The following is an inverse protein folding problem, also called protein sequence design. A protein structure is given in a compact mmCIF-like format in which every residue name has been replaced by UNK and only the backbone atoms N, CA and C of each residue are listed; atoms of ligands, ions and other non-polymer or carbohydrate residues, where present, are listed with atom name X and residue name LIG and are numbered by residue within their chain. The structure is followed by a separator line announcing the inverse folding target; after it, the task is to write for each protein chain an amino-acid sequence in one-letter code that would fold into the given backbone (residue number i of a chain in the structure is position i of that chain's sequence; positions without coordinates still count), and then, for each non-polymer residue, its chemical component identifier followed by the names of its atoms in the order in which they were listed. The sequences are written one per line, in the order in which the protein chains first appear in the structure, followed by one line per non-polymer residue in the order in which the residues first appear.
data_IF_279008487303
#
_entry.id   IF_279008487303
#
_cell.length_a   1.000
_cell.length_b   1.000
_cell.length_c   1.000
_cell.angle_alpha   90.00
_cell.angle_beta   90.00
_cell.angle_gamma   90.00
#
_symmetry.space_group_name_H-M   'P 1'
#
loop_
_entity.id
_entity.type
_entity.pdbx_description
1 polymer ?
#
# COMPACT_ATOMS: atom_id res chain seq x y z
N UNK A 1 3.72 0.14 -5.61
CA UNK A 1 4.29 -0.88 -5.88
C UNK A 1 3.24 -1.77 -5.06
N UNK A 2 2.79 -2.82 -5.19
CA UNK A 2 2.12 -3.81 -4.47
C UNK A 2 2.14 -4.30 -4.00
N UNK A 3 2.05 -5.31 -3.01
CA UNK A 3 3.32 -6.65 -2.91
C UNK A 3 1.88 -7.63 -2.25
N UNK A 4 1.47 -8.54 -2.65
CA UNK A 4 0.38 -9.45 -2.02
C UNK A 4 1.33 -10.40 -1.58
N UNK A 5 1.33 -11.02 -0.40
CA UNK A 5 1.84 -12.25 0.50
C UNK A 5 1.35 -12.66 1.67
N UNK A 6 0.67 -13.60 2.11
CA UNK A 6 0.97 -14.25 3.38
C UNK A 6 2.17 -14.24 4.04
N UNK A 7 2.34 -12.95 5.09
CA UNK A 7 3.00 -12.83 6.04
C UNK A 7 2.61 -13.00 7.74
N UNK A 8 2.81 -14.30 8.18
CA UNK A 8 3.40 -14.57 9.32
C UNK A 8 3.70 -13.21 9.96
N UNK A 9 3.64 -12.86 11.29
CA UNK A 9 4.51 -11.94 11.37
C UNK A 9 6.21 -12.09 11.83
N UNK A 10 6.23 -13.38 11.74
CA UNK A 10 7.68 -13.86 12.38
C UNK A 10 8.30 -13.80 10.61
N UNK A 11 7.93 -13.60 9.24
CA UNK A 11 8.77 -13.36 8.18
C UNK A 11 9.38 -12.41 7.64
N UNK A 12 8.96 -11.50 8.46
CA UNK A 12 10.28 -10.21 8.54
C UNK A 12 12.06 -10.33 8.35
N UNK A 13 12.16 -11.11 8.64
CA UNK A 13 13.39 -11.25 8.64
C UNK A 13 14.06 -12.48 7.49
N UNK A 14 13.26 -13.20 6.15
CA UNK A 14 13.74 -14.02 5.54
C UNK A 14 13.99 -14.22 3.97
N UNK A 15 15.38 -14.19 3.22
CA UNK A 15 15.12 -13.83 1.92
C UNK A 15 14.23 -14.12 1.11
N UNK A 16 13.87 -13.73 0.07
CA UNK A 16 12.79 -14.14 -0.94
C UNK A 16 13.81 -15.09 -1.95
N UNK A 17 12.71 -15.96 -2.07
CA UNK A 17 13.33 -17.27 -3.06
C UNK A 17 12.94 -16.89 -4.38
N UNK A 18 13.11 -18.02 -5.04
CA UNK A 18 13.24 -17.78 -6.69
C UNK A 18 11.83 -16.83 -7.59
N UNK A 19 12.02 -15.63 -8.39
CA UNK A 19 11.66 -15.06 -9.05
C UNK A 19 11.31 -15.68 -10.55
N UNK A 20 9.85 -15.66 -10.88
CA UNK A 20 9.64 -15.42 -12.31
C UNK A 20 9.42 -14.43 -12.78
N UNK A 21 9.49 -13.46 -14.26
CA UNK A 21 8.59 -12.34 -14.61
C UNK A 21 8.00 -13.25 -15.51
N UNK A 22 6.64 -12.54 -15.03
CA UNK A 22 5.21 -12.86 -16.07
C UNK A 22 4.88 -11.49 -16.65
N UNK A 23 4.48 -11.39 -18.07
CA UNK A 23 4.23 -9.82 -18.77
C UNK A 23 3.45 -8.96 -17.93
N UNK A 24 3.04 -9.22 -16.63
CA UNK A 24 2.18 -8.75 -15.80
C UNK A 24 1.98 -8.34 -14.39
N UNK A 25 2.81 -9.23 -13.95
CA UNK A 25 3.92 -9.34 -12.66
C UNK A 25 4.80 -9.68 -12.50
N UNK A 26 5.62 -9.64 -10.59
CA UNK A 26 6.35 -10.42 -10.39
C UNK A 26 5.35 -11.93 -9.36
N UNK A 27 5.47 -12.96 -10.05
CA UNK A 27 4.97 -13.96 -9.01
C UNK A 27 6.17 -15.00 -8.40
N UNK A 28 6.04 -15.07 -7.43
CA UNK A 28 7.43 -15.71 -6.27
C UNK A 28 6.52 -16.56 -4.75
N UNK A 29 7.40 -17.76 -4.86
CA UNK A 29 7.04 -18.09 -3.58
C UNK A 29 7.99 -17.87 -2.49
N UNK A 30 7.47 -17.54 -1.19
CA UNK A 30 8.61 -17.36 0.08
C UNK A 30 9.17 -18.96 0.24
N UNK A 31 9.88 -18.80 0.87
CA UNK A 31 10.64 -20.31 1.78
C UNK A 31 9.84 -20.79 2.41
N UNK A 32 8.33 -20.22 2.70
CA UNK A 32 7.76 -21.27 3.69
C UNK A 32 6.59 -22.00 2.94
N UNK A 33 6.80 -21.70 1.12
CA UNK A 33 5.62 -21.77 0.42
C UNK A 33 4.47 -20.87 0.07
N UNK A 34 4.50 -20.01 1.12
CA UNK A 34 3.28 -18.92 0.78
C UNK A 34 3.58 -18.28 -0.66
N UNK A 35 2.67 -18.36 -1.45
CA UNK A 35 2.75 -17.49 -2.61
C UNK A 35 2.47 -15.97 -2.19
N UNK A 36 3.47 -15.25 -3.23
CA UNK A 36 3.46 -13.82 -3.48
C UNK A 36 2.95 -13.31 -5.33
N UNK A 37 2.04 -12.20 -4.69
CA UNK A 37 1.99 -11.86 -6.15
C UNK A 37 2.23 -10.22 -6.08
N UNK A 38 3.02 -9.47 -7.27
CA UNK A 38 3.17 -8.40 -7.17
C UNK A 38 2.83 -7.63 -8.32
N UNK A 39 1.41 -6.54 -8.29
CA UNK A 39 0.91 -6.05 -9.58
C UNK A 39 0.96 -4.53 -9.40
N UNK A 40 1.07 -3.71 -9.94
CA UNK A 40 2.12 -2.41 -10.05
C UNK A 40 1.39 -1.88 -11.68
N UNK A 41 0.55 -0.47 -11.51
CA UNK A 41 0.32 0.24 -12.19
C UNK A 41 0.60 1.40 -12.10
N UNK A 42 1.56 2.47 -13.24
CA UNK A 42 2.34 3.81 -13.24
C UNK A 42 1.14 4.48 -13.08
N UNK A 43 1.10 5.91 -12.29
CA UNK A 43 0.18 6.69 -12.77
C UNK A 43 -1.57 5.88 -12.22
N UNK A 44 -1.31 4.17 -11.41
CA UNK A 44 -2.87 4.38 -11.16
C UNK A 44 -3.29 5.31 -9.73
N UNK A 45 -4.94 5.29 -10.60
CA UNK A 45 -5.38 6.06 -9.04
C UNK A 45 -6.49 5.19 -8.65
N UNK A 46 -7.12 5.82 -7.66
CA UNK A 46 -7.82 5.05 -6.67
C UNK A 46 -9.25 4.34 -7.55
N UNK A 47 -9.52 5.29 -8.76
CA UNK A 47 -10.62 4.66 -9.50
C UNK A 47 -10.39 3.34 -10.28
N UNK A 48 -9.60 3.27 -10.62
CA UNK A 48 -8.62 2.05 -11.68
C UNK A 48 -8.70 0.74 -10.76
N UNK A 49 -8.85 0.79 -9.07
CA UNK A 49 -8.77 -0.35 -8.16
C UNK A 49 -9.60 -1.36 -8.83
N UNK A 50 -10.86 -1.00 -8.68
CA UNK A 50 -12.06 -2.15 -9.22
C UNK A 50 -11.58 -3.19 -10.58
N UNK A 51 -11.09 -2.11 -11.51
CA UNK A 51 -11.13 -3.22 -12.74
C UNK A 51 -9.69 -4.13 -12.22
N UNK A 52 -8.69 -3.18 -11.67
CA UNK A 52 -7.41 -4.26 -10.96
C UNK A 52 -7.93 -5.55 -10.29
N UNK A 53 -8.31 -5.09 -9.23
CA UNK A 53 -9.29 -6.63 -8.51
C UNK A 53 -9.63 -7.32 -9.17
N UNK A 54 -10.46 -7.02 -10.25
CA UNK A 54 -11.46 -8.17 -10.99
C UNK A 54 -10.47 -8.45 -11.79
N UNK A 55 -9.74 -7.91 -12.30
CA UNK A 55 -9.16 -8.63 -13.36
C UNK A 55 -7.92 -9.75 -12.68
N UNK A 56 -7.45 -9.52 -11.19
CA UNK A 56 -6.54 -10.54 -10.30
C UNK A 56 -7.34 -11.48 -9.84
N UNK A 57 -8.66 -11.03 -9.63
CA UNK A 57 -9.83 -12.33 -9.48
C UNK A 57 -10.00 -13.24 -10.24
N UNK A 58 -9.69 -12.81 -11.50
CA UNK A 58 -10.02 -13.63 -12.48
C UNK A 58 -8.93 -14.58 -13.20
N UNK A 59 -7.84 -14.71 -12.32
CA UNK A 59 -6.67 -15.64 -12.42
C UNK A 59 -6.30 -15.94 -11.34
N UNK A 60 -6.45 -15.33 -10.10
CA UNK A 60 -5.92 -15.69 -8.85
C UNK A 60 -7.03 -16.01 -7.89
N UNK A 61 -7.07 -17.04 -6.84
CA UNK A 61 -7.85 -17.00 -5.72
C UNK A 61 -7.60 -15.68 -5.15
N UNK A 62 -8.66 -15.24 -4.06
CA UNK A 62 -8.46 -14.43 -3.41
C UNK A 62 -7.59 -14.29 -2.10
N UNK A 63 -6.53 -13.34 -2.28
CA UNK A 63 -5.05 -13.56 -1.33
C UNK A 63 -6.02 -13.58 0.25
N UNK A 64 -4.93 -14.25 1.49
CA UNK A 64 -5.19 -14.11 2.87
C UNK A 64 -4.81 -12.80 3.08
N UNK A 65 -4.15 -12.28 2.65
CA UNK A 65 -3.53 -11.00 2.52
C UNK A 65 -3.38 -9.77 1.72
N UNK A 66 -3.50 -8.98 1.39
CA UNK A 66 -3.79 -8.41 -0.14
C UNK A 66 -3.36 -6.24 0.82
N UNK A 67 -1.93 -5.95 0.91
CA UNK A 67 -1.63 -4.66 0.62
C UNK A 67 -1.87 -3.64 -0.44
N UNK A 68 -2.38 -2.61 -0.27
CA UNK A 68 -2.85 -1.68 -0.96
C UNK A 68 -1.97 -0.18 -0.83
N UNK A 69 -1.19 0.21 -1.85
CA UNK A 69 -0.63 1.49 -2.02
C UNK A 69 -1.06 2.28 -2.94
N UNK A 70 -2.16 2.90 -2.70
CA UNK A 70 -2.74 3.62 -3.98
C UNK A 70 -3.06 5.19 -3.43
N UNK A 71 -3.35 6.10 -4.63
CA UNK A 71 -3.93 7.63 -3.74
C UNK A 71 -3.20 8.25 -3.70
N UNK A 72 -1.77 8.08 -4.14
CA UNK A 72 -1.17 9.34 -4.48
C UNK A 72 -0.72 9.98 -5.33
N UNK A 73 -1.77 9.71 -6.38
CA UNK A 73 -1.51 9.84 -7.62
C UNK A 73 -3.30 10.71 -7.97
N UNK A 74 -3.79 11.20 -6.40
CA UNK A 74 -5.04 11.56 -6.80
C UNK A 74 -5.21 12.74 -5.75
N UNK A 75 -4.01 12.57 -4.88
CA UNK A 75 -3.78 14.20 -4.04
C UNK A 75 -3.33 15.03 -4.83
N UNK A 76 -4.72 15.91 -4.36
CA UNK A 76 -4.79 17.73 -4.82
C UNK A 76 -6.05 17.34 -6.29
N UNK A 77 -6.36 16.49 -6.92
CA UNK A 77 -6.89 16.55 -8.00
C UNK A 77 -8.50 16.55 -7.10
N UNK A 78 -8.28 16.02 -5.69
CA UNK A 78 -10.02 15.99 -5.12
C UNK A 78 -9.28 16.50 -3.88
N UNK A 79 -10.84 17.05 -3.40
CA UNK A 79 -10.61 17.12 -1.91
C UNK A 79 -10.10 16.24 -0.96
N UNK A 80 -9.38 16.13 0.37
CA UNK A 80 -9.10 14.99 1.52
C UNK A 80 -10.21 13.93 1.46
N UNK A 81 -11.39 14.62 1.98
CA UNK A 81 -12.71 14.05 2.00
C UNK A 81 -13.17 13.24 1.45
N UNK A 82 -13.40 14.20 0.34
CA UNK A 82 -13.68 12.85 -1.53
C UNK A 82 -12.99 11.68 -1.78
N UNK A 83 -11.65 12.20 -1.70
CA UNK A 83 -10.65 10.66 -1.54
C UNK A 83 -10.63 9.71 -0.53
N UNK A 84 -10.77 10.27 0.67
CA UNK A 84 -11.38 8.98 2.44
C UNK A 84 -12.56 8.49 1.54
N UNK A 85 -13.19 9.40 1.42
CA UNK A 85 -14.85 8.47 0.86
C UNK A 85 -14.26 7.39 -0.40
N UNK A 86 -13.67 7.96 -0.99
CA UNK A 86 -13.26 6.76 -2.39
C UNK A 86 -12.99 5.49 -1.91
N UNK A 87 -11.96 5.71 -1.22
CA UNK A 87 -10.84 4.78 -0.79
C UNK A 87 -11.85 3.74 0.38
N UNK A 88 -12.25 4.16 0.65
CA UNK A 88 -13.27 3.91 1.84
C UNK A 88 -14.43 2.60 1.07
N UNK A 89 -14.85 3.11 0.35
CA UNK A 89 -16.01 2.35 -0.68
C UNK A 89 -15.16 1.32 -1.37
N UNK A 90 -14.02 1.59 -1.86
CA UNK A 90 -13.40 0.55 -2.62
C UNK A 90 -12.93 -0.63 -1.08
N UNK A 91 -12.68 -0.14 -0.31
CA UNK A 91 -12.08 -0.84 0.85
C UNK A 91 -13.60 -1.85 1.53
N UNK A 92 -14.64 -1.21 1.70
CA UNK A 92 -16.02 -1.85 1.49
C UNK A 92 -16.58 -2.81 0.90
N UNK A 93 -16.02 -3.04 -0.31
CA UNK A 93 -16.70 -3.07 -1.63
C UNK A 93 -15.33 -4.71 -1.85
N UNK A 94 -14.50 -4.55 -1.22
CA UNK A 94 -13.44 -5.52 -1.53
C UNK A 94 -13.83 -6.11 -0.38
N UNK A 95 -13.88 -5.90 0.63
CA UNK A 95 -14.53 -6.83 1.73
C UNK A 95 -15.49 -7.50 1.83
N UNK A 96 -16.99 -7.18 0.84
CA UNK A 96 -17.58 -8.03 0.73
C UNK A 96 -17.34 -8.70 -0.50
N UNK A 97 -16.39 -8.97 -1.05
CA UNK A 97 -16.17 -9.45 -2.81
C UNK A 97 -14.47 -10.93 -2.02
N UNK A 98 -13.99 -10.58 -0.97
CA UNK A 98 -12.88 -11.32 -0.50
C UNK A 98 -13.14 -11.71 1.70
N UNK A 99 -13.88 -12.29 1.84
CA UNK A 99 -14.28 -11.90 3.28
C UNK A 99 -13.05 -12.35 4.13
N UNK A 100 -12.31 -13.59 3.84
CA UNK A 100 -11.32 -13.80 4.36
C UNK A 100 -9.71 -12.72 4.26
N UNK A 101 -10.14 -11.50 3.47
CA UNK A 101 -8.94 -11.35 2.96
C UNK A 101 -8.43 -10.15 4.45
N UNK A 102 -7.43 -10.36 4.57
CA UNK A 102 -6.98 -9.41 5.50
C UNK A 102 -5.92 -8.14 4.86
N UNK A 103 -7.12 -6.97 4.64
CA UNK A 103 -6.95 -5.21 4.54
C UNK A 103 -5.46 -5.24 4.67
N UNK A 104 -4.08 -4.91 3.92
CA UNK A 104 -3.43 -3.75 4.46
C UNK A 104 -3.00 -2.57 3.78
N UNK A 105 -3.47 -1.48 4.24
CA UNK A 105 -2.85 -0.23 3.72
C UNK A 105 -1.48 0.16 4.00
N UNK A 106 -0.81 0.11 2.65
CA UNK A 106 0.76 0.89 2.44
C UNK A 106 0.17 2.55 2.79
N UNK A 107 0.36 2.66 3.41
CA UNK A 107 0.93 4.43 3.33
C UNK A 107 1.12 5.63 2.83
N UNK A 108 0.49 6.28 1.62
CA UNK A 108 1.05 7.04 0.88
C UNK A 108 2.34 7.78 1.22
N UNK A 109 3.39 7.69 0.71
CA UNK A 109 4.81 8.35 0.78
C UNK A 109 4.84 9.78 0.72
N UNK A 110 5.75 10.12 1.03
CA UNK A 110 5.96 11.76 1.62
C UNK A 110 6.57 11.93 -0.42
N UNK A 111 6.26 12.94 -0.49
CA UNK A 111 6.93 14.01 -2.37
C UNK A 111 7.11 14.68 -2.63
N UNK A 112 8.04 15.38 -2.83
CA UNK A 112 8.87 16.95 -2.97
C UNK A 112 8.09 17.55 -4.34
N UNK A 113 7.33 16.70 -5.36
CA UNK A 113 6.98 17.26 -5.97
C UNK A 113 5.38 16.78 -6.56
N UNK A 114 4.11 17.04 -6.88
CA UNK A 114 3.35 16.89 -6.74
C UNK A 114 2.28 17.53 -8.12
N UNK A 115 1.43 16.34 -8.87
CA UNK A 115 0.71 16.88 -10.04
C UNK A 115 0.38 17.90 -10.19
N UNK A 116 -0.61 18.40 -9.01
CA UNK A 116 -1.90 19.56 -9.01
C UNK A 116 -2.12 20.70 -8.24
N UNK A 117 -0.38 20.45 -7.56
CA UNK A 117 -0.84 21.90 -6.65
C UNK A 117 1.19 22.11 -6.47
N UNK A 118 1.87 23.20 -6.83
CA UNK A 118 3.19 23.67 -6.18
C UNK A 118 3.11 24.00 -4.64
N UNK A 119 1.89 23.79 -4.34
CA UNK A 119 1.92 24.05 -2.65
C UNK A 119 2.19 22.87 -2.17
N UNK A 120 3.71 22.39 -2.35
CA UNK A 120 3.90 20.89 -1.91
C UNK A 120 3.53 20.59 0.18
N UNK A 121 3.67 22.26 0.86
CA UNK A 121 3.29 22.11 2.18
C UNK A 121 1.78 21.31 2.08
N UNK A 122 1.09 22.06 1.34
CA UNK A 122 -0.34 21.87 1.42
C UNK A 122 -0.67 20.41 1.27
N UNK A 123 0.06 20.19 0.01
CA UNK A 123 -0.34 18.38 -0.39
C UNK A 123 0.47 17.55 0.62
N UNK A 124 1.54 17.55 1.39
CA UNK A 124 1.40 16.96 2.51
C UNK A 124 0.78 16.81 3.53
N UNK A 125 0.38 17.82 3.81
CA UNK A 125 -1.06 17.93 4.66
C UNK A 125 -2.33 17.49 4.05
N UNK A 126 -2.34 17.59 3.25
CA UNK A 126 -3.71 16.84 2.25
C UNK A 126 -2.79 14.86 2.56
N UNK A 127 -2.11 14.53 1.95
CA UNK A 127 -1.81 13.62 2.31
C UNK A 127 -1.51 12.43 3.72
N UNK A 128 -1.10 13.30 4.80
CA UNK A 128 -1.35 13.03 5.94
C UNK A 128 -2.85 13.06 6.68
N UNK A 129 -3.51 13.90 5.94
CA UNK A 129 -4.88 14.11 6.39
C UNK A 129 -5.73 12.42 5.83
N UNK A 130 -5.13 11.92 4.77
CA UNK A 130 -5.74 10.70 3.85
C UNK A 130 -4.97 9.66 4.79
N UNK A 131 -4.03 9.30 5.03
CA UNK A 131 -3.26 8.71 5.40
C UNK A 131 -3.94 8.05 7.07
N UNK A 132 -4.23 9.30 8.20
CA UNK A 132 -4.34 8.47 9.27
C UNK A 132 -6.10 8.42 9.03
N UNK A 133 -7.04 9.07 8.33
CA UNK A 133 -7.96 8.72 7.98
C UNK A 133 -8.45 7.39 7.43
N UNK A 134 -7.56 7.07 6.40
CA UNK A 134 -7.83 6.06 6.61
C UNK A 134 -7.07 4.86 7.01
N UNK A 135 -6.24 5.21 7.74
CA UNK A 135 -5.71 3.94 9.06
C UNK A 135 -6.71 3.66 10.24
N UNK A 136 -7.35 4.85 10.64
CA UNK A 136 -8.82 4.92 11.44
C UNK A 136 -9.66 3.89 10.66
N UNK A 137 -9.98 4.25 10.28
CA UNK A 137 -10.81 3.21 9.43
C UNK A 137 -10.78 1.96 8.97
N UNK A 138 -9.82 1.65 8.99
CA UNK A 138 -8.98 -0.11 8.66
C UNK A 138 -8.88 -0.76 10.05
N UNK A 139 -8.37 -0.06 11.54
CA UNK A 139 -8.30 -0.37 12.60
C UNK A 139 -9.67 -0.57 12.66
N UNK A 140 -10.87 0.46 12.90
CA UNK A 140 -12.07 -0.15 13.07
C UNK A 140 -13.13 -1.25 12.60
N UNK A 141 -12.02 -2.14 11.62
CA UNK A 141 -12.73 -3.10 10.07
C UNK A 141 -11.91 -3.90 10.15
N UNK A 142 -11.19 -4.15 11.53
CA UNK A 142 -10.27 -5.52 11.23
C UNK A 142 -9.11 -5.27 9.99
N UNK A 143 -9.05 -4.34 9.45
CA UNK A 143 -7.38 -4.11 8.58
C UNK A 143 -6.13 -3.72 8.95
N UNK A 144 -5.16 -3.22 8.82
CA UNK A 144 -4.07 -2.62 9.44
C UNK A 144 -3.29 -2.20 8.20
N UNK A 145 -2.64 -1.28 8.64
CA UNK A 145 -1.83 -0.19 7.81
C UNK A 145 0.13 -0.41 8.16
N UNK A 146 0.48 -0.02 7.28
CA UNK A 146 1.70 -0.09 6.83
C UNK A 146 2.08 1.97 6.66
N UNK A 147 3.45 2.39 7.54
CA UNK A 147 3.95 3.33 7.89
C UNK A 147 4.95 3.30 7.18
N UNK A 148 5.46 4.61 7.36
CA UNK A 148 6.98 4.85 6.24
C UNK A 148 7.93 6.15 6.87
N UNK A 149 7.85 5.85 8.80
CA UNK A 149 8.74 7.37 9.00
C UNK A 149 9.81 7.90 8.74
N UNK A 150 11.13 6.60 8.23
CA UNK A 150 11.97 6.89 7.73
C UNK A 150 11.98 7.08 6.29
N UNK A 151 11.37 7.16 5.20
CA UNK A 151 11.20 7.84 4.12
C UNK A 151 10.74 9.36 3.97
N UNK A 152 11.70 9.91 3.87
CA UNK A 152 11.61 11.63 3.99
C UNK A 152 11.66 11.79 2.50
N UNK A 153 11.10 13.23 2.23
CA UNK A 153 10.72 14.05 0.80
C UNK A 153 12.21 14.53 0.18
N UNK A 154 13.42 14.20 0.54
CA UNK A 154 14.75 14.52 -0.02
C UNK A 154 15.44 13.49 -1.15
N UNK A 155 16.92 13.76 -1.50
CA UNK A 155 17.32 13.24 -2.34
C UNK A 155 17.82 12.06 -1.61
N UNK A 156 17.99 11.53 -0.68
CA UNK A 156 18.40 9.93 -0.52
C UNK A 156 17.28 8.84 -0.68
N UNK A 157 16.22 9.57 -0.70
CA UNK A 157 15.13 8.49 -0.97
C UNK A 157 13.89 9.00 -1.98
N UNK A 158 13.94 9.99 -2.78
CA UNK A 158 13.95 10.41 -3.80
C UNK A 158 14.53 10.34 -4.61
N UNK A 159 14.41 10.10 -5.87
CA UNK A 159 14.57 10.49 -7.64
C UNK A 159 14.80 12.32 -7.56
N UNK A 160 15.02 12.50 -8.52
CA UNK A 160 15.52 13.99 -9.27
C UNK A 160 13.80 13.99 -9.14
N UNK A 161 13.12 13.84 -9.85
CA UNK A 161 11.73 14.30 -10.56
C UNK A 161 10.53 14.23 -8.67
N UNK A 162 11.07 13.86 -7.43
CA UNK A 162 10.56 14.30 -6.27
C UNK A 162 9.21 13.40 -6.03
N UNK A 163 9.29 12.00 -7.30
CA UNK A 163 8.11 11.08 -6.73
C UNK A 163 8.29 10.11 -6.19
N UNK A 164 9.31 9.65 -7.33
CA UNK A 164 10.11 7.91 -7.39
C UNK A 164 10.92 7.77 -6.36
N UNK A 165 11.13 6.85 -6.11
CA UNK A 165 12.19 6.46 -4.62
C UNK A 165 13.37 6.21 -5.53
N UNK A 166 14.29 6.06 -4.63
CA UNK A 166 15.95 5.69 -5.06
C UNK A 166 15.98 4.29 -4.50
N UNK A 167 16.83 3.81 -5.16
CA UNK A 167 17.44 2.31 -4.51
C UNK A 167 17.01 2.40 -2.95
N UNK A 168 17.58 3.08 -2.38
CA UNK A 168 17.78 3.09 -0.42
C UNK A 168 15.89 3.17 -0.08
N UNK A 169 15.17 4.26 -0.64
CA UNK A 169 13.82 4.39 -0.96
C UNK A 169 13.04 3.42 -0.65
N UNK A 170 13.24 2.12 -1.92
CA UNK A 170 12.94 1.06 -2.36
C UNK A 170 13.47 0.28 -1.13
N UNK A 171 14.46 -0.19 -0.83
CA UNK A 171 14.65 -0.98 0.29
C UNK A 171 14.02 -0.94 1.02
N UNK A 172 13.67 0.72 1.84
CA UNK A 172 12.77 0.63 3.36
C UNK A 172 11.78 0.48 2.85
N UNK A 173 10.85 0.88 1.90
CA UNK A 173 9.32 0.84 1.12
C UNK A 173 9.34 -0.86 1.33
N UNK A 174 9.72 -1.52 0.83
CA UNK A 174 9.96 -3.17 0.30
C UNK A 174 10.09 -4.08 1.73
N UNK A 175 11.00 -3.27 2.86
CA UNK A 175 11.42 -3.73 3.72
C UNK A 175 11.06 -2.65 5.28
N UNK A 176 9.98 -2.23 5.46
CA UNK A 176 9.91 -1.07 6.61
C UNK A 176 10.38 -1.73 8.07
N UNK A 177 11.15 -0.90 8.90
CA UNK A 177 11.74 -1.16 9.86
C UNK A 177 10.48 -0.85 10.63
N UNK A 178 9.56 -1.72 11.24
CA UNK A 178 8.46 -1.78 11.83
C UNK A 178 7.35 -2.08 12.03
N UNK A 179 6.60 -3.26 12.68
CA UNK A 179 5.38 -3.91 12.48
C UNK A 179 4.67 -3.34 11.95
N UNK A 180 3.25 -4.53 11.17
CA UNK A 180 2.22 -3.82 10.60
C UNK A 180 1.35 -3.56 11.99
N UNK A 181 0.73 -2.18 12.00
CA UNK A 181 0.04 -2.04 13.32
C UNK A 181 -1.12 -2.52 13.26
N UNK A 182 -2.23 -3.48 14.35
CA UNK A 182 -3.49 -3.63 14.12
C UNK A 182 -3.63 -3.03 15.60
N UNK A 183 -4.25 -2.13 16.36
CA UNK A 183 -4.52 -1.15 17.57
C UNK A 183 -5.31 -2.34 18.32
N UNK A 184 -5.56 -3.44 17.97
CA UNK A 184 -6.68 -4.30 18.60
C UNK A 184 -6.28 -5.40 19.20
N UNK A 185 -4.63 -5.28 19.49
CA UNK A 185 -4.24 -6.65 19.94
C UNK A 185 -2.92 -6.27 21.09
N UNK A 186 -3.65 -5.47 22.16
CA UNK A 186 -2.62 -5.35 23.44
C UNK A 186 -3.88 -5.45 24.40
N UNK A 187 -4.34 -6.29 24.49
CA UNK A 187 -4.50 -6.69 26.04
C UNK A 187 -4.62 -8.16 26.70
N UNK A 188 -3.02 -8.55 26.74
CA UNK A 188 -2.70 -10.04 27.68
C UNK A 188 -1.65 -9.75 28.53
N UNK A 189 -2.14 -9.10 29.38
CA UNK A 189 -1.60 -9.49 30.72
C UNK A 189 -1.42 -8.59 32.08
#
# INVERSE_FOLDING_TARGET
MLQFGSLDPRLLSMPLGSQRKTGRGKLGAAEDGSKYLVAGKCGGKVLDMKQQIRTMLKYEDPPTILVLHIGGNDIGEKSSKTLCELIRKQFSWMRQLMLDTVFVWSQIIPRSSWRYSDNINAMEKCRMRVNTSIASFLTKTDGCYLRYPDIKANELFLMKDGVHLTSLGNNIFEYPPGRIRNDHQESWH
#
